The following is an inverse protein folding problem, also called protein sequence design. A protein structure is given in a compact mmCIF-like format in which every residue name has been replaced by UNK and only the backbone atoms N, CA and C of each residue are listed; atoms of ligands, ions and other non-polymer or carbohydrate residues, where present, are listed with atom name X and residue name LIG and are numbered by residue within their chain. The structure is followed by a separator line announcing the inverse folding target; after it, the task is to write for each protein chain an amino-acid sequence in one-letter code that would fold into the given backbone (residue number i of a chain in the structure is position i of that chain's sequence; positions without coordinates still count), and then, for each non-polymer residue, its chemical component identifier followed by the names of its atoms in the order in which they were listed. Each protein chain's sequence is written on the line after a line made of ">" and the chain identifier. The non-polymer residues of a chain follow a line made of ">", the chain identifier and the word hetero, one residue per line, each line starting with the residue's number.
data_IF_308786668112
#
_entry.id   IF_308786668112
#
_cell.length_a   1.000
_cell.length_b   1.000
_cell.length_c   1.000
_cell.angle_alpha   90.00
_cell.angle_beta   90.00
_cell.angle_gamma   90.00
#
_symmetry.space_group_name_H-M   'P 1'
#
loop_
_entity.id
_entity.type
_entity.pdbx_description
1 polymer ?
#
# COMPACT_ATOMS: atom_id res chain seq x y z
N UNK A 1 15.41 -19.20 -22.14
CA UNK A 1 15.28 -18.25 -21.00
C UNK A 1 15.29 -18.70 -20.05
N UNK A 2 16.59 -18.37 -19.55
CA UNK A 2 17.20 -18.84 -18.42
C UNK A 2 16.32 -18.69 -17.05
N UNK A 3 15.25 -19.92 -16.63
CA UNK A 3 15.12 -19.73 -15.75
C UNK A 3 15.61 -19.10 -14.07
N UNK A 4 16.58 -19.34 -13.90
CA UNK A 4 17.42 -19.17 -12.73
C UNK A 4 17.58 -17.09 -12.58
N UNK A 5 17.26 -16.82 -13.45
CA UNK A 5 17.64 -15.08 -13.85
C UNK A 5 16.23 -14.48 -13.22
N UNK A 6 14.99 -14.68 -13.46
CA UNK A 6 13.84 -14.34 -13.10
C UNK A 6 13.79 -13.98 -11.66
N UNK A 7 13.69 -15.22 -10.74
CA UNK A 7 13.61 -15.23 -9.40
C UNK A 7 14.29 -13.94 -8.52
N UNK A 8 15.85 -14.08 -9.18
CA UNK A 8 16.78 -12.69 -8.70
C UNK A 8 16.27 -11.81 -8.86
N UNK A 9 15.51 -11.06 -9.91
CA UNK A 9 15.34 -10.11 -10.37
C UNK A 9 14.08 -9.75 -9.74
N UNK A 10 13.25 -10.51 -9.76
CA UNK A 10 11.70 -10.57 -9.31
C UNK A 10 12.28 -9.91 -7.79
N UNK A 11 13.12 -11.06 -6.46
CA UNK A 11 13.45 -10.44 -5.43
C UNK A 11 14.48 -8.88 -5.31
N UNK A 12 15.24 -8.62 -6.21
CA UNK A 12 16.16 -7.29 -6.08
C UNK A 12 14.48 -6.07 -6.53
N UNK A 13 13.76 -6.16 -7.34
CA UNK A 13 12.61 -5.47 -7.42
C UNK A 13 11.70 -5.14 -6.55
N UNK A 14 11.50 -6.48 -5.48
CA UNK A 14 10.45 -6.23 -4.90
C UNK A 14 11.28 -5.75 -2.93
N UNK A 15 12.53 -5.98 -3.30
CA UNK A 15 13.37 -5.80 -1.94
C UNK A 15 13.54 -3.87 -1.91
N UNK A 16 13.84 -3.74 -3.61
CA UNK A 16 13.97 -2.05 -3.44
C UNK A 16 12.59 -1.25 -3.45
N UNK A 17 12.12 -2.10 -3.85
CA UNK A 17 10.39 -1.34 -3.76
C UNK A 17 9.88 -1.57 -2.06
N UNK A 18 10.24 -2.32 -1.00
CA UNK A 18 10.09 -2.47 -0.01
C UNK A 18 11.23 -1.44 0.92
N UNK A 19 12.15 -1.07 0.34
CA UNK A 19 13.27 0.29 0.92
C UNK A 19 12.79 1.37 0.34
N UNK A 20 12.09 1.58 -0.45
CA UNK A 20 11.53 2.76 -0.48
C UNK A 20 10.05 3.34 -0.04
N UNK A 21 9.47 1.87 0.18
CA UNK A 21 8.21 2.20 0.58
C UNK A 21 8.61 2.43 2.31
N UNK A 22 9.20 1.94 2.85
CA UNK A 22 9.57 2.03 4.06
C UNK A 22 10.07 3.45 4.70
N UNK A 23 10.91 3.66 3.79
CA UNK A 23 11.58 5.12 3.71
C UNK A 23 10.30 6.11 3.81
N UNK A 24 9.57 6.14 2.60
CA UNK A 24 8.30 7.28 2.47
C UNK A 24 7.70 6.85 3.85
N UNK A 25 7.24 5.76 4.49
CA UNK A 25 6.25 5.51 5.52
C UNK A 25 6.78 6.07 6.55
N UNK A 26 8.15 6.16 6.96
CA UNK A 26 9.10 6.89 8.34
C UNK A 26 8.70 8.32 7.97
N UNK A 27 9.25 8.97 6.97
CA UNK A 27 8.52 10.29 6.41
C UNK A 27 7.60 10.50 6.31
N UNK A 28 6.24 10.17 6.05
CA UNK A 28 5.26 10.42 5.92
C UNK A 28 4.44 10.57 7.67
N UNK A 29 4.87 9.21 8.36
CA UNK A 29 4.72 9.09 9.78
C UNK A 29 5.17 10.39 10.45
N UNK A 30 6.29 10.80 10.49
CA UNK A 30 7.17 11.53 11.18
C UNK A 30 6.80 13.30 10.75
N UNK A 31 6.47 13.16 9.58
CA UNK A 31 5.59 14.84 9.51
C UNK A 31 3.70 15.10 9.53
N UNK A 32 3.54 13.62 9.26
CA UNK A 32 1.97 13.40 10.31
C UNK A 32 2.00 13.87 11.54
N UNK A 33 3.16 13.16 12.49
CA UNK A 33 3.20 13.60 13.88
C UNK A 33 3.94 15.15 14.17
N UNK A 34 4.70 15.53 13.57
CA UNK A 34 4.86 17.04 13.80
C UNK A 34 3.67 18.03 13.54
N UNK A 35 3.08 17.47 12.31
CA UNK A 35 1.85 18.57 12.22
C UNK A 35 0.90 18.24 13.09
N UNK A 36 0.36 17.22 13.85
CA UNK A 36 -0.71 16.81 14.43
C UNK A 36 -0.29 17.56 16.10
N UNK A 37 0.99 17.56 16.32
CA UNK A 37 1.77 17.93 17.77
C UNK A 37 1.23 19.63 17.90
N UNK A 38 1.87 20.17 16.24
CA UNK A 38 1.77 21.40 16.28
C UNK A 38 0.27 21.76 16.41
N UNK A 39 -0.40 21.43 15.97
CA UNK A 39 -1.43 22.17 15.62
C UNK A 39 -2.68 21.61 16.88
N UNK A 40 -2.53 20.65 17.92
CA UNK A 40 -2.48 20.61 19.00
C UNK A 40 -2.06 21.78 20.27
N UNK A 41 -0.60 21.95 20.04
CA UNK A 41 -0.28 22.66 20.39
C UNK A 41 -0.63 24.52 20.30
N UNK A 42 -0.87 24.50 18.81
CA UNK A 42 -1.98 26.12 19.08
C UNK A 42 -3.34 25.98 18.74
N UNK A 43 -3.74 24.69 19.39
CA UNK A 43 -5.31 24.95 19.70
C UNK A 43 -5.53 25.25 21.25
N UNK A 44 -4.24 24.39 21.82
CA UNK A 44 -4.43 24.51 23.30
C UNK A 44 -4.01 26.07 24.33
N UNK A 45 -2.72 26.38 23.49
CA UNK A 45 -2.27 27.64 23.65
C UNK A 45 -2.70 28.90 23.23
N UNK A 46 -3.22 28.82 21.82
CA UNK A 46 -3.55 30.19 21.34
C UNK A 46 -4.85 30.25 20.74
N UNK A 47 -5.87 28.96 21.56
CA UNK A 47 -7.23 28.83 20.76
C UNK A 47 -7.44 29.23 19.53
N UNK A 48 -6.18 28.94 18.49
CA UNK A 48 -6.00 28.61 16.91
C UNK A 48 -6.11 27.48 16.36
N UNK A 49 -7.49 27.15 15.57
CA UNK A 49 -7.58 25.93 14.86
C UNK A 49 -7.02 25.85 13.50
N UNK A 50 -6.20 25.02 13.04
CA UNK A 50 -5.87 25.19 11.74
C UNK A 50 -6.79 24.25 10.69
N UNK A 51 -7.47 24.58 9.71
CA UNK A 51 -8.18 23.14 9.13
C UNK A 51 -7.66 22.42 8.35
N UNK A 52 -6.93 23.12 7.57
CA UNK A 52 -5.53 22.84 6.69
C UNK A 52 -4.71 21.19 7.12
N UNK A 53 -4.67 21.36 8.33
CA UNK A 53 -3.84 20.44 9.37
C UNK A 53 -4.33 19.28 9.23
N UNK A 54 -5.66 19.28 9.68
CA UNK A 54 -6.17 18.19 9.55
C UNK A 54 -6.62 17.13 8.83
N UNK A 55 -6.79 17.96 7.46
CA UNK A 55 -6.49 17.52 5.79
C UNK A 55 -5.59 16.89 5.67
N UNK A 56 -4.63 17.49 5.82
CA UNK A 56 -2.73 16.97 5.90
C UNK A 56 -2.70 16.07 6.30
N UNK A 57 -3.05 15.97 7.54
CA UNK A 57 -2.78 14.78 8.23
C UNK A 57 -3.70 13.86 7.85
N UNK A 58 -5.14 13.55 7.37
CA UNK A 58 -5.89 12.73 6.77
C UNK A 58 -5.51 12.22 5.66
N UNK A 59 -5.06 12.92 4.44
CA UNK A 59 -4.03 12.82 3.22
C UNK A 59 -2.73 11.59 3.51
N UNK A 60 -2.27 12.04 4.74
CA UNK A 60 -1.07 11.53 4.74
C UNK A 60 -0.94 10.16 5.59
N UNK A 61 -2.90 10.08 6.31
CA UNK A 61 -3.23 8.65 6.82
C UNK A 61 -3.16 7.50 5.73
N UNK A 62 -3.91 8.39 4.83
CA UNK A 62 -4.64 7.61 3.62
C UNK A 62 -3.26 6.97 2.76
N UNK A 63 -2.24 7.85 2.76
CA UNK A 63 -0.78 7.39 1.83
C UNK A 63 -0.18 6.43 2.79
N UNK A 64 0.21 6.89 3.99
CA UNK A 64 0.38 5.76 5.04
C UNK A 64 -0.16 3.98 5.51
N UNK A 65 -1.49 4.55 5.16
CA UNK A 65 -2.12 3.16 4.82
C UNK A 65 -2.05 2.02 3.38
N UNK A 66 -2.19 3.00 2.74
CA UNK A 66 -2.33 2.16 1.31
C UNK A 66 -0.59 1.55 1.22
N UNK A 67 0.25 2.09 0.95
CA UNK A 67 1.89 1.77 1.29
C UNK A 67 2.35 0.93 1.70
N UNK A 68 1.68 0.87 3.84
CA UNK A 68 2.06 -0.08 4.71
C UNK A 68 1.47 -1.14 4.91
N UNK A 69 0.07 -1.03 4.13
CA UNK A 69 -0.40 -2.40 3.31
C UNK A 69 0.38 -3.06 2.11
N UNK A 70 1.21 -2.33 1.28
CA UNK A 70 2.30 -3.30 0.84
C UNK A 70 3.16 -4.02 1.34
N UNK A 71 3.83 -3.26 2.18
CA UNK A 71 4.77 -4.46 3.21
C UNK A 71 4.17 -5.09 3.60
N UNK A 72 2.57 -5.52 4.29
CA UNK A 72 2.36 -6.27 5.02
C UNK A 72 1.71 -7.18 4.32
N UNK A 73 1.73 -6.79 2.78
CA UNK A 73 1.94 -8.23 1.47
C UNK A 73 3.41 -8.89 1.64
N UNK A 74 4.12 -8.25 1.52
CA UNK A 74 5.13 -8.91 1.42
C UNK A 74 5.81 -9.26 2.34
N UNK A 75 5.29 -9.36 3.85
CA UNK A 75 5.52 -10.12 4.85
C UNK A 75 4.78 -11.13 5.04
N UNK A 76 3.77 -11.45 4.34
CA UNK A 76 2.80 -13.00 4.48
C UNK A 76 1.82 -12.29 5.34
N UNK A 77 1.66 -10.96 5.79
CA UNK A 77 0.52 -10.55 6.80
C UNK A 77 -0.89 -11.07 6.56
N UNK A 78 -1.03 -11.67 5.61
CA UNK A 78 -2.06 -12.66 5.39
C UNK A 78 -2.50 -13.53 6.25
N UNK A 79 -2.92 -13.37 7.41
CA UNK A 79 -3.07 -13.94 8.19
C UNK A 79 -4.31 -15.34 7.93
N UNK A 80 -5.43 -14.39 7.46
CA UNK A 80 -6.62 -15.17 6.81
C UNK A 80 -6.44 -16.31 6.15
N UNK A 81 -5.60 -16.03 5.18
CA UNK A 81 -5.27 -16.74 3.87
C UNK A 81 -4.20 -17.68 4.39
N UNK A 82 -3.14 -17.58 4.81
CA UNK A 82 -2.65 -18.53 5.68
C UNK A 82 -3.09 -19.43 6.51
N UNK A 83 -4.24 -18.94 7.50
CA UNK A 83 -5.11 -20.19 7.94
C UNK A 83 -5.55 -21.14 7.70
N UNK A 84 -6.11 -20.24 6.14
CA UNK A 84 -7.13 -21.13 5.39
C UNK A 84 -5.77 -22.24 4.82
N UNK A 85 -4.81 -22.06 4.06
CA UNK A 85 -4.37 -22.95 3.33
C UNK A 85 -3.09 -23.79 4.32
N UNK A 86 -3.55 -23.81 5.28
CA UNK A 86 -2.66 -24.41 6.64
C UNK A 86 -3.57 -25.09 6.95
N UNK A 87 -4.79 -25.21 6.90
CA UNK A 87 -5.91 -26.09 6.81
C UNK A 87 -5.76 -27.41 6.15
N UNK A 88 -5.47 -26.98 5.08
CA UNK A 88 -5.59 -27.94 4.02
C UNK A 88 -4.27 -29.01 3.90
N UNK A 89 -4.30 -30.50 3.96
CA UNK A 89 -3.10 -31.81 3.64
C UNK A 89 -2.40 -31.09 2.23
N UNK A 90 -1.03 -31.78 2.48
CA UNK A 90 0.02 -31.91 1.87
C UNK A 90 -0.22 -30.93 0.33
N UNK A 91 -0.65 -32.29 -0.22
CA UNK A 91 -1.64 -32.21 -1.34
C UNK A 91 -2.09 -31.10 -1.78
N UNK A 92 -3.14 -30.69 -1.87
CA UNK A 92 -4.04 -29.70 -2.29
C UNK A 92 -3.76 -28.74 -1.66
N UNK A 93 -2.71 -28.51 -0.71
CA UNK A 93 -1.93 -27.13 -0.23
C UNK A 93 -1.54 -26.20 -1.07
N UNK A 94 -0.84 -26.91 -1.81
CA UNK A 94 -0.17 -25.87 -2.89
C UNK A 94 -0.95 -24.86 -3.72
N UNK A 95 -1.98 -26.19 -4.40
CA UNK A 95 -3.24 -25.84 -5.29
C UNK A 95 -3.85 -24.60 -4.60
N UNK A 96 -4.10 -25.07 -3.28
CA UNK A 96 -5.38 -23.91 -2.67
C UNK A 96 -4.46 -22.28 -2.56
N UNK A 97 -3.43 -22.54 -1.91
CA UNK A 97 -2.03 -21.75 -1.79
C UNK A 97 -1.54 -21.00 -3.37
N UNK A 98 -1.57 -21.38 -4.31
CA UNK A 98 -1.52 -20.58 -5.65
C UNK A 98 -2.60 -19.96 -6.20
N UNK A 99 -3.87 -20.32 -6.38
CA UNK A 99 -5.54 -19.80 -6.49
C UNK A 99 -5.30 -18.91 -5.42
N UNK A 100 -5.18 -18.89 -4.12
CA UNK A 100 -5.29 -17.62 -3.32
C UNK A 100 -4.62 -16.41 -3.53
N UNK A 101 -3.45 -16.69 -3.88
CA UNK A 101 -2.30 -15.63 -4.49
C UNK A 101 -2.67 -14.79 -5.91
N UNK A 102 -3.17 -15.96 -6.81
CA UNK A 102 -3.74 -15.55 -8.20
C UNK A 102 -4.86 -14.53 -7.98
N UNK A 103 -6.10 -15.13 -6.51
CA UNK A 103 -6.90 -14.39 -6.87
C UNK A 103 -6.83 -13.12 -6.08
N UNK A 104 -5.95 -13.19 -5.30
CA UNK A 104 -5.06 -11.58 -4.72
C UNK A 104 -4.66 -10.56 -5.64
N UNK A 105 -4.19 -11.19 -6.73
CA UNK A 105 -2.94 -10.46 -7.88
C UNK A 105 -4.26 -10.13 -8.32
N UNK A 106 -5.24 -10.95 -9.06
CA UNK A 106 -6.44 -10.33 -9.64
C UNK A 106 -7.39 -9.04 -9.01
N UNK A 107 -7.67 -9.39 -7.70
CA UNK A 107 -7.80 -8.22 -7.03
C UNK A 107 -7.59 -6.80 -7.18
N UNK A 108 -5.95 -6.84 -6.54
CA UNK A 108 -5.07 -5.80 -6.46
C UNK A 108 -4.65 -5.06 -8.20
N UNK A 109 -5.10 -5.86 -9.19
CA UNK A 109 -4.82 -5.19 -10.51
C UNK A 109 -6.71 -4.33 -10.90
N UNK A 110 -7.60 -5.14 -10.48
CA UNK A 110 -8.92 -4.63 -10.52
C UNK A 110 -9.29 -3.65 -9.71
N UNK A 111 -8.66 -3.53 -8.33
CA UNK A 111 -8.30 -2.47 -6.78
C UNK A 111 -7.33 -0.84 -7.89
N UNK A 112 -5.92 -1.30 -8.58
CA UNK A 112 -5.17 -0.20 -8.78
C UNK A 112 -5.82 0.33 -10.23
N UNK A 113 -6.34 -0.31 -11.06
CA UNK A 113 -7.33 -0.14 -11.70
C UNK A 113 -8.72 0.97 -11.75
N UNK A 114 -9.20 0.62 -10.68
CA UNK A 114 -10.38 1.07 -10.38
C UNK A 114 -9.67 2.75 -9.37
N UNK A 115 -8.90 2.22 -8.95
CA UNK A 115 -8.38 3.52 -7.57
C UNK A 115 -7.96 4.63 -8.81
N UNK A 116 -7.39 4.37 -9.71
CA UNK A 116 -6.61 5.20 -10.63
C UNK A 116 -7.54 6.23 -11.74
N UNK A 117 -8.67 5.59 -11.86
CA UNK A 117 -10.01 5.68 -12.53
C UNK A 117 -10.83 7.01 -11.68
N UNK A 118 -10.87 6.53 -10.46
CA UNK A 118 -11.39 7.56 -8.86
C UNK A 118 -10.56 8.82 -9.19
N UNK A 119 -9.48 8.40 -9.29
CA UNK A 119 -8.50 9.11 -8.82
C UNK A 119 -8.33 10.73 -10.15
N UNK A 120 -8.47 9.69 -10.89
CA UNK A 120 -8.90 10.29 -12.10
C UNK A 120 -9.99 11.52 -12.44
N UNK A 121 -11.04 10.82 -12.02
CA UNK A 121 -12.73 11.38 -11.99
C UNK A 121 -12.58 12.65 -10.78
N UNK A 122 -11.51 12.84 -10.00
CA UNK A 122 -11.71 13.95 -8.80
C UNK A 122 -10.52 14.67 -9.04
N UNK A 123 -9.92 15.09 -10.16
CA UNK A 123 -8.91 15.73 -10.65
C UNK A 123 -9.00 17.31 -10.76
N UNK A 124 -10.32 17.61 -10.96
CA UNK A 124 -11.06 19.03 -11.18
C UNK A 124 -11.60 18.92 -9.85
N UNK A 125 -11.72 18.39 -8.95
CA UNK A 125 -12.18 18.33 -7.47
C UNK A 125 -11.41 18.90 -6.65
N UNK A 126 -11.58 20.13 -5.91
CA UNK A 126 -10.57 21.11 -5.24
C UNK A 126 -10.77 20.33 -3.52
N UNK A 127 -9.98 20.30 -2.97
CA UNK A 127 -9.94 19.65 -1.31
C UNK A 127 -10.23 20.90 -0.40
N UNK A 128 -11.57 20.93 0.75
CA UNK A 128 -11.91 21.95 1.63
C UNK A 128 -11.58 22.79 1.88
N UNK A 129 -10.09 22.61 2.37
CA UNK A 129 -9.14 23.47 3.28
C UNK A 129 -8.05 23.88 2.91
N UNK A 130 -7.34 22.90 1.60
CA UNK A 130 -6.12 23.14 1.17
C UNK A 130 -6.26 23.80 -0.18
N UNK A 131 -7.19 23.67 -0.93
CA UNK A 131 -7.43 24.26 -1.97
C UNK A 131 -6.41 23.78 -3.04
N UNK A 132 -6.22 22.47 -3.10
CA UNK A 132 -5.61 21.48 -4.32
C UNK A 132 -5.99 20.43 -4.82
N UNK A 133 -6.40 19.85 -5.74
CA UNK A 133 -6.74 18.90 -6.47
C UNK A 133 -6.86 17.68 -5.18
N UNK A 134 -8.02 16.91 -5.49
CA UNK A 134 -8.11 15.62 -4.82
C UNK A 134 -7.72 14.42 -5.25
N UNK A 135 -7.24 14.83 -6.74
CA UNK A 135 -6.03 13.58 -7.12
C UNK A 135 -5.25 13.42 -6.48
N UNK A 136 -4.52 13.94 -5.74
CA UNK A 136 -3.06 13.85 -4.75
C UNK A 136 -3.41 12.53 -3.92
N UNK A 137 -4.56 12.73 -3.34
CA UNK A 137 -5.13 12.00 -2.12
C UNK A 137 -5.45 10.61 -2.72
N UNK A 138 -6.35 10.81 -3.73
CA UNK A 138 -6.91 9.55 -4.23
C UNK A 138 -5.99 8.60 -5.15
N UNK A 139 -4.52 9.29 -5.92
CA UNK A 139 -3.80 8.45 -6.31
C UNK A 139 -3.08 7.61 -5.05
N UNK A 140 -3.15 8.23 -3.68
CA UNK A 140 -2.35 6.61 -2.54
C UNK A 140 -2.99 5.42 -3.45
N UNK A 141 -4.26 5.13 -3.65
CA UNK A 141 -4.51 3.64 -3.81
C UNK A 141 -3.93 3.02 -5.03
N UNK A 142 -3.98 3.65 -6.06
CA UNK A 142 -3.02 2.95 -7.49
C UNK A 142 -1.98 2.93 -7.09
N UNK A 143 -0.82 3.87 -6.24
CA UNK A 143 0.29 3.48 -6.15
C UNK A 143 0.74 2.43 -4.86
N UNK A 144 -0.39 2.59 -3.91
CA UNK A 144 -0.27 1.65 -3.57
C UNK A 144 -0.91 0.14 -3.71
N UNK A 145 -1.73 -0.08 -4.50
CA UNK A 145 -1.87 -0.89 -5.25
C UNK A 145 -0.38 -1.72 -5.86
N UNK A 146 -0.13 -1.04 -6.82
CA UNK A 146 1.19 -0.91 -7.82
C UNK A 146 2.21 -1.88 -6.70
N UNK A 147 2.54 -1.35 -5.57
CA UNK A 147 3.75 -1.63 -4.89
C UNK A 147 2.85 -3.17 -4.53
N UNK A 148 1.89 -3.14 -3.92
CA UNK A 148 1.19 -4.67 -3.05
C UNK A 148 0.98 -5.67 -4.79
N UNK A 149 0.89 -5.26 -5.36
CA UNK A 149 1.03 -6.36 -6.99
C UNK A 149 2.72 -6.84 -7.27
N UNK A 150 3.73 -5.97 -7.09
CA UNK A 150 5.20 -6.41 -7.00
C UNK A 150 5.32 -7.46 -6.21
N UNK A 151 4.90 -7.02 -4.68
CA UNK A 151 4.99 -8.03 -3.56
C UNK A 151 4.45 -9.55 -3.57
N UNK A 152 3.60 -9.91 -4.21
CA UNK A 152 2.43 -10.41 -4.65
C UNK A 152 3.20 -11.54 -5.91
N UNK A 153 3.38 -10.55 -6.66
CA UNK A 153 4.21 -11.21 -7.98
C UNK A 153 5.07 -12.44 -7.36
N UNK A 154 6.07 -11.70 -6.86
CA UNK A 154 7.92 -12.10 -5.75
C UNK A 154 7.35 -13.19 -5.36
N UNK A 155 5.86 -13.70 -4.46
CA UNK A 155 5.77 -14.22 -3.78
C UNK A 155 5.28 -15.36 -4.28
N UNK A 156 4.31 -15.38 -5.64
CA UNK A 156 4.22 -16.18 -6.38
C UNK A 156 5.28 -16.88 -7.32
N UNK A 157 6.21 -16.21 -7.47
CA UNK A 157 7.81 -16.86 -8.04
C UNK A 157 8.11 -16.99 -7.16
N UNK A 158 8.42 -16.87 -5.78
CA UNK A 158 9.57 -17.71 -4.81
C UNK A 158 8.95 -19.00 -4.82
N UNK A 159 7.70 -19.65 -4.89
CA UNK A 159 6.68 -20.80 -4.87
C UNK A 159 6.49 -21.92 -5.87
N UNK A 160 7.23 -20.93 -7.23
CA UNK A 160 7.49 -21.80 -8.18
C UNK A 160 8.83 -22.08 -8.57
N UNK A 161 9.83 -22.09 -7.69
CA UNK A 161 11.11 -22.17 -7.28
C UNK A 161 11.69 -23.28 -6.21
N UNK A 162 10.88 -23.30 -5.53
CA UNK A 162 10.40 -24.37 -4.48
C UNK A 162 10.24 -25.69 -4.57
#
# INVERSE_FOLDING_TARGET
>A
MDMGKLPRISEKISNISEKAVRYALVGIVAVMTVIIIFQVFLRYLFLFSLSWSEEVARYLMIWASFLGASLAVKYGLHIGVEYLVNRFPPGPKRAVAFVAKVSILLFLVFFTVGGLQVAWALRDQDSPALLFSMFYAYLSAPVGGVFMIIQIWNSIVEDWVK
#
